data_IF_300741688042
#
_entry.id   IF_300741688042
#
_cell.length_a   1.000
_cell.length_b   1.000
_cell.length_c   1.000
_cell.angle_alpha   90.00
_cell.angle_beta   90.00
_cell.angle_gamma   90.00
#
_symmetry.space_group_name_H-M   'P 1'
#
loop_
_entity.id
_entity.type
_entity.pdbx_description
1 polymer ?
#
# COMPACT_ATOMS: atom_id res chain seq x y z
N UNK A 1 29.81 -0.66 12.81
CA UNK A 1 28.43 -0.73 12.89
C UNK A 1 27.65 -0.78 11.26
N UNK A 2 27.37 -2.15 11.09
CA UNK A 2 26.56 -2.22 9.70
C UNK A 2 25.31 -1.45 9.96
N UNK A 3 25.15 -0.50 9.01
CA UNK A 3 23.85 0.44 8.54
C UNK A 3 22.28 -0.42 8.06
N UNK A 4 22.02 -1.44 8.87
CA UNK A 4 20.68 -1.97 8.48
C UNK A 4 20.34 -1.16 7.40
N UNK A 5 19.81 -1.34 5.80
CA UNK A 5 19.10 -0.50 5.56
C UNK A 5 17.69 -0.63 6.00
N UNK A 6 16.83 0.76 6.07
CA UNK A 6 15.29 0.19 6.49
C UNK A 6 14.48 0.15 5.53
N UNK A 7 13.37 -0.82 5.47
CA UNK A 7 12.69 -1.45 4.50
C UNK A 7 11.45 -0.16 4.53
N UNK A 8 11.38 0.07 3.28
CA UNK A 8 11.11 1.24 2.37
C UNK A 8 9.14 -0.06 2.28
N UNK A 9 7.75 0.86 2.79
CA UNK A 9 6.80 0.61 2.79
C UNK A 9 6.31 1.75 1.94
N UNK A 10 4.97 1.35 0.90
CA UNK A 10 4.24 2.00 0.31
C UNK A 10 3.07 1.87 0.76
N UNK A 11 2.14 2.88 1.06
CA UNK A 11 0.73 2.70 1.57
C UNK A 11 -0.38 3.16 0.52
N UNK A 12 -0.88 2.13 0.06
CA UNK A 12 -2.26 3.39 -0.56
C UNK A 12 -3.52 2.70 -0.22
N UNK A 13 -4.63 3.32 -0.41
CA UNK A 13 -5.81 3.53 0.55
C UNK A 13 -6.70 4.29 0.08
N UNK A 14 -8.16 4.07 0.03
CA UNK A 14 -9.37 5.27 0.01
C UNK A 14 -9.11 6.52 1.03
N UNK A 15 -9.03 7.70 1.15
CA UNK A 15 -9.26 8.26 2.08
C UNK A 15 -10.55 8.37 2.88
N UNK A 16 -11.40 7.66 2.41
CA UNK A 16 -12.70 7.33 3.21
C UNK A 16 -12.45 6.09 4.01
N UNK A 17 -11.48 5.09 4.02
CA UNK A 17 -10.52 4.74 5.11
C UNK A 17 -9.52 4.54 6.19
N UNK A 18 -9.34 6.27 5.89
CA UNK A 18 -8.35 6.59 6.79
C UNK A 18 -8.47 6.61 8.75
N UNK A 19 -9.34 6.57 9.00
CA UNK A 19 -9.52 5.62 10.32
C UNK A 19 -9.21 4.22 10.19
N UNK A 20 -9.03 3.04 9.40
CA UNK A 20 -8.12 2.13 9.18
C UNK A 20 -6.87 2.53 9.12
N UNK A 21 -6.15 3.01 7.99
CA UNK A 21 -5.32 3.70 8.07
C UNK A 21 -4.23 3.91 9.49
N UNK A 22 -5.39 5.22 10.34
CA UNK A 22 -4.63 5.48 11.29
C UNK A 22 -4.78 4.13 12.54
N UNK A 23 -5.36 3.39 12.51
CA UNK A 23 -5.10 1.97 13.46
C UNK A 23 -4.17 1.43 13.18
N UNK A 24 -3.73 1.06 11.74
CA UNK A 24 -2.35 0.50 10.91
C UNK A 24 -1.20 1.47 11.61
N UNK A 25 -1.85 2.58 11.68
CA UNK A 25 -0.16 3.34 11.52
C UNK A 25 0.10 3.34 13.21
N UNK A 26 -0.61 2.95 14.64
CA UNK A 26 -0.32 2.98 15.48
C UNK A 26 0.37 1.89 15.82
N UNK A 27 0.50 0.79 15.45
CA UNK A 27 1.22 -0.80 15.26
C UNK A 27 2.70 -0.55 14.65
N UNK A 28 2.11 0.32 13.44
CA UNK A 28 3.67 0.23 12.51
C UNK A 28 4.81 1.72 13.04
N UNK A 29 3.94 2.15 14.75
CA UNK A 29 4.64 3.49 15.02
C UNK A 29 6.07 2.70 15.56
N UNK A 30 6.03 1.39 16.56
CA UNK A 30 7.48 0.99 17.26
C UNK A 30 8.64 0.55 16.17
N UNK A 31 8.01 0.23 14.83
CA UNK A 31 8.93 0.09 13.57
C UNK A 31 9.45 1.54 13.24
N UNK A 32 9.08 2.28 12.75
CA UNK A 32 8.94 3.82 12.25
C UNK A 32 10.49 3.98 13.49
N UNK A 33 9.99 3.83 14.87
CA UNK A 33 10.62 4.72 15.87
C UNK A 33 12.32 3.71 15.78
N UNK A 34 12.00 2.34 15.60
CA UNK A 34 13.27 1.81 15.68
C UNK A 34 14.15 1.45 14.49
N UNK A 35 13.92 2.63 13.87
CA UNK A 35 14.74 2.98 12.60
C UNK A 35 14.21 1.85 11.62
N UNK A 36 13.14 0.62 11.37
CA UNK A 36 13.54 -1.04 10.71
C UNK A 36 12.35 -0.43 9.72
N UNK A 37 11.30 0.06 9.71
CA UNK A 37 11.02 0.97 8.44
C UNK A 37 11.03 2.17 7.80
N UNK A 38 10.41 2.81 7.17
CA UNK A 38 9.83 3.95 6.49
C UNK A 38 8.73 3.65 5.28
N UNK A 39 7.80 4.71 5.85
CA UNK A 39 6.72 4.33 5.20
C UNK A 39 6.34 5.63 4.49
N UNK A 40 5.84 5.30 3.22
CA UNK A 40 5.43 6.68 2.60
C UNK A 40 3.77 6.27 2.40
N UNK A 41 3.02 7.26 1.83
CA UNK A 41 1.70 6.93 1.73
C UNK A 41 1.56 8.86 0.87
N UNK A 42 0.64 8.93 0.18
CA UNK A 42 -0.01 10.18 -0.72
C UNK A 42 -0.09 11.66 0.16
N UNK A 43 -0.49 11.74 0.86
CA UNK A 43 -0.22 12.53 1.60
C UNK A 43 0.66 13.38 1.87
N UNK A 44 1.44 12.98 1.37
CA UNK A 44 3.25 13.26 1.57
C UNK A 44 3.53 14.07 0.67
N UNK A 45 3.14 14.16 -0.64
CA UNK A 45 3.08 14.98 -2.12
C UNK A 45 2.72 16.68 -1.20
N UNK A 46 3.58 17.22 -1.44
CA UNK A 46 3.93 19.11 -1.36
C UNK A 46 2.94 19.08 -2.02
N UNK A 47 2.19 20.54 -1.45
CA UNK A 47 1.95 21.23 -2.62
C UNK A 47 2.58 21.89 -3.70
N UNK A 48 2.33 21.74 -5.28
CA UNK A 48 3.08 21.82 -6.21
C UNK A 48 3.99 21.14 -6.51
N UNK A 49 4.24 19.43 -5.77
CA UNK A 49 4.18 18.62 -6.38
C UNK A 49 3.57 17.77 -7.66
N UNK A 50 4.35 17.45 -8.71
CA UNK A 50 3.29 16.29 -9.32
C UNK A 50 2.93 15.11 -9.19
N UNK A 51 1.68 14.73 -8.32
CA UNK A 51 1.34 13.67 -7.46
C UNK A 51 1.66 12.40 -8.19
N UNK A 52 1.29 12.51 -9.72
CA UNK A 52 1.54 10.90 -10.33
C UNK A 52 2.88 10.39 -10.14
N UNK A 53 4.02 11.60 -10.33
CA UNK A 53 5.42 11.19 -10.42
C UNK A 53 5.88 10.88 -9.14
N UNK A 54 5.32 11.33 -7.73
CA UNK A 54 6.02 10.98 -6.90
C UNK A 54 5.49 9.76 -6.71
N UNK A 55 4.32 9.04 -6.53
CA UNK A 55 3.73 8.11 -6.27
C UNK A 55 4.23 6.76 -7.41
N UNK A 56 4.44 6.98 -8.28
CA UNK A 56 5.42 5.82 -9.00
C UNK A 56 6.82 6.06 -8.88
N UNK A 57 7.50 7.04 -7.78
CA UNK A 57 8.74 6.71 -7.45
C UNK A 57 8.89 5.98 -6.15
N UNK A 58 7.77 6.58 -5.32
CA UNK A 58 7.70 6.01 -4.54
C UNK A 58 7.71 4.14 -4.55
N UNK A 59 6.56 4.29 -5.46
CA UNK A 59 6.55 2.88 -5.64
C UNK A 59 7.70 2.10 -6.40
N UNK A 60 8.43 2.53 -7.25
CA UNK A 60 9.56 2.02 -7.64
C UNK A 60 10.83 1.77 -6.97
N UNK A 61 11.02 2.77 -5.56
CA UNK A 61 11.54 2.49 -4.18
C UNK A 61 11.41 1.92 -3.34
N UNK A 62 10.40 1.28 -3.27
CA UNK A 62 10.03 0.76 -2.14
C UNK A 62 10.11 -1.02 -2.26
N UNK A 63 10.43 -1.46 -0.81
CA UNK A 63 10.24 -2.76 -0.76
C UNK A 63 8.88 -3.84 -0.59
N UNK A 64 8.05 -2.75 -0.35
CA UNK A 64 7.13 -3.66 0.29
C UNK A 64 5.54 -2.39 -0.06
N UNK A 65 4.67 -2.97 -1.23
CA UNK A 65 3.18 -2.40 -0.88
C UNK A 65 1.96 -2.73 -0.60
N UNK A 66 1.64 -2.21 0.64
CA UNK A 66 0.38 -2.53 1.50
C UNK A 66 -0.70 -1.84 1.04
N UNK A 67 -1.76 -2.54 0.22
CA UNK A 67 -2.94 -2.35 -0.52
C UNK A 67 -3.93 -2.31 0.53
N UNK A 68 -4.76 -1.37 1.05
CA UNK A 68 -5.77 -1.21 2.10
C UNK A 68 -7.44 -1.40 1.33
N UNK A 69 -7.67 -2.86 0.86
CA UNK A 69 -8.49 -2.95 -0.05
C UNK A 69 -10.20 -3.03 0.44
N UNK A 70 -10.52 -2.25 0.18
CA UNK A 70 -12.39 -1.70 0.83
C UNK A 70 -12.91 -1.69 -0.63
N UNK A 71 -13.92 -1.38 -0.70
CA UNK A 71 -15.40 -0.99 -2.22
C UNK A 71 -14.91 0.43 -2.61
N UNK A 72 -14.82 1.48 -1.68
CA UNK A 72 -14.26 2.61 -1.71
C UNK A 72 -13.03 3.05 -2.31
N UNK A 73 -12.05 2.16 -2.10
CA UNK A 73 -10.21 1.65 -2.74
C UNK A 73 -10.65 1.38 -3.99
N UNK A 74 -11.61 0.29 -4.58
CA UNK A 74 -11.59 -0.53 -5.55
C UNK A 74 -12.39 0.85 -6.88
N UNK A 75 -13.46 1.39 -6.28
CA UNK A 75 -13.99 2.60 -6.81
C UNK A 75 -13.21 3.89 -7.24
N UNK A 76 -12.18 3.97 -6.60
CA UNK A 76 -11.47 5.03 -6.64
C UNK A 76 -10.83 5.39 -7.55
N UNK A 77 -10.62 5.88 -8.82
CA UNK A 77 -10.73 5.55 -10.42
C UNK A 77 -8.89 5.92 -10.78
N UNK A 78 -8.17 6.55 -9.81
CA UNK A 78 -6.65 6.63 -9.47
C UNK A 78 -6.37 5.66 -8.88
N UNK A 79 -6.29 5.13 -7.50
CA UNK A 79 -5.97 4.31 -7.02
C UNK A 79 -6.05 2.85 -7.42
N UNK A 80 -7.47 2.61 -7.88
CA UNK A 80 -7.42 1.22 -8.44
C UNK A 80 -6.85 0.89 -9.80
N UNK A 81 -7.05 1.79 -10.88
CA UNK A 81 -6.54 2.12 -12.49
C UNK A 81 -4.86 1.45 -12.68
N UNK A 82 -4.05 2.89 -12.22
CA UNK A 82 -2.39 2.98 -12.23
C UNK A 82 -1.73 2.42 -11.40
N UNK A 83 -2.20 2.90 -9.88
CA UNK A 83 -0.95 2.62 -9.32
C UNK A 83 -0.84 1.00 -8.80
N UNK A 84 -1.89 0.28 -8.83
CA UNK A 84 -2.19 -0.74 -8.66
C UNK A 84 -1.42 -1.74 -9.85
N UNK A 85 -2.17 -1.37 -10.99
CA UNK A 85 -1.23 -1.80 -11.87
C UNK A 85 0.22 -1.68 -12.08
N UNK A 86 0.74 -0.76 -11.87
CA UNK A 86 2.07 -0.81 -11.49
C UNK A 86 2.61 -0.99 -10.65
N UNK A 87 2.40 -1.28 -9.40
CA UNK A 87 2.57 -2.16 -8.04
C UNK A 87 2.78 -3.68 -8.60
N UNK A 88 1.65 -4.40 -9.04
CA UNK A 88 1.49 -4.91 -9.44
C UNK A 88 2.70 -5.83 -10.49
N UNK A 89 2.94 -4.94 -11.64
CA UNK A 89 4.18 -5.22 -12.71
C UNK A 89 5.18 -5.01 -11.80
N UNK A 90 5.38 -4.46 -10.84
CA UNK A 90 6.74 -4.30 -9.97
C UNK A 90 7.21 -5.81 -9.48
N UNK A 91 5.50 -5.94 -8.78
CA UNK A 91 5.64 -7.18 -8.36
C UNK A 91 6.21 -8.72 -8.99
N UNK A 92 5.35 -8.72 -10.00
CA UNK A 92 5.76 -9.89 -11.00
C UNK A 92 7.17 -9.59 -11.47
N UNK A 93 7.66 -8.71 -11.53
CA UNK A 93 9.20 -8.72 -11.86
C UNK A 93 10.23 -9.22 -10.57
N UNK A 94 9.87 -9.31 -9.01
CA UNK A 94 10.10 -9.80 -7.84
C UNK A 94 11.14 -8.09 -7.34
N UNK A 95 10.44 -7.15 -8.17
CA UNK A 95 11.20 -5.45 -7.55
C UNK A 95 10.30 -5.03 -5.79
N UNK A 96 9.06 -5.44 -6.38
CA UNK A 96 8.32 -4.85 -4.80
C UNK A 96 7.39 -6.31 -4.36
N UNK A 97 7.27 -6.02 -3.26
CA UNK A 97 6.41 -7.11 -2.24
C UNK A 97 4.68 -6.32 -2.54
N UNK A 98 3.85 -6.76 -3.29
CA UNK A 98 2.59 -6.31 -3.47
C UNK A 98 1.83 -7.02 -2.11
N UNK A 99 0.83 -6.75 -0.67
CA UNK A 99 0.58 -7.29 0.26
C UNK A 99 -0.73 -6.90 0.10
N UNK A 100 -2.01 -7.75 -0.34
CA UNK A 100 -3.78 -6.87 -0.10
C UNK A 100 -3.78 -6.88 1.55
N UNK A 101 -4.48 -6.47 2.11
CA UNK A 101 -5.36 -6.09 3.05
C UNK A 101 -6.76 -5.59 3.03
N UNK A 102 -7.62 -6.55 2.97
CA UNK A 102 -8.74 -6.43 2.75
C UNK A 102 -9.62 -5.87 4.62
N UNK A 103 -9.94 -4.96 4.22
CA UNK A 103 -10.34 -3.81 5.34
C UNK A 103 -12.23 -4.13 5.64
N UNK A 104 -12.51 -4.30 4.59
CA UNK A 104 -13.79 -4.42 4.16
C UNK A 104 -14.56 -5.41 3.05
N UNK A 105 -15.41 -6.48 3.44
CA UNK A 105 -16.44 -7.22 2.19
C UNK A 105 -16.46 -6.45 1.35
N UNK A 106 -16.03 -6.62 0.27
CA UNK A 106 -15.62 -5.75 -1.03
C UNK A 106 -15.40 -7.03 -2.20
N UNK A 107 -15.95 -7.23 -3.51
CA UNK A 107 -15.67 -7.95 -4.80
C UNK A 107 -14.10 -7.55 -5.03
N UNK A 108 -13.03 -7.69 -4.13
CA UNK A 108 -11.70 -7.32 -4.23
C UNK A 108 -11.49 -8.91 -5.20
N UNK A 109 -11.71 -10.13 -5.01
CA UNK A 109 -11.80 -10.89 -5.74
C UNK A 109 -11.56 -10.82 -7.11
N UNK A 110 -12.90 -10.43 -7.89
CA UNK A 110 -12.79 -9.84 -9.38
C UNK A 110 -11.93 -8.59 -9.85
N UNK A 111 -10.76 -8.50 -8.72
CA UNK A 111 -9.78 -7.58 -9.55
C UNK A 111 -8.69 -8.54 -9.92
N UNK A 112 -7.21 -7.82 -10.41
CA UNK A 112 -6.05 -8.56 -10.10
C UNK A 112 -5.62 -9.27 -8.57
N UNK A 113 -6.52 -8.56 -8.04
CA UNK A 113 -5.88 -8.33 -6.39
C UNK A 113 -5.62 -10.22 -6.48
N UNK A 114 -7.01 -11.28 -7.05
CA UNK A 114 -6.98 -12.45 -6.59
C UNK A 114 -6.04 -13.42 -7.04
N UNK A 115 -5.04 -12.98 -7.80
CA UNK A 115 -3.66 -13.41 -7.87
C UNK A 115 -2.99 -13.75 -6.73
N UNK A 116 -2.80 -13.17 -5.68
CA UNK A 116 -1.94 -12.92 -4.33
C UNK A 116 -2.67 -13.19 -3.28
N UNK A 117 -1.83 -13.86 -2.11
CA UNK A 117 -2.79 -14.01 -1.01
C UNK A 117 -3.02 -13.00 -0.08
N UNK A 118 -4.28 -12.43 0.02
CA UNK A 118 -4.41 -11.54 0.85
C UNK A 118 -4.83 -11.83 2.19
N UNK A 119 -4.79 -10.17 3.16
CA UNK A 119 -5.10 -10.94 4.74
C UNK A 119 -6.39 -10.12 4.76
N UNK A 120 -6.86 -10.22 5.95
CA UNK A 120 -6.32 -11.51 6.77
C UNK A 120 -6.92 -12.67 5.93
N UNK A 121 -6.57 -13.89 6.89
CA UNK A 121 -7.02 -15.24 5.97
C UNK A 121 -8.24 -15.23 5.21
N UNK A 122 -8.11 -15.90 4.25
CA UNK A 122 -8.88 -15.83 2.72
C UNK A 122 -10.25 -14.31 2.58
N UNK A 123 -8.72 -13.65 3.08
CA UNK A 123 -9.55 -11.92 2.82
C UNK A 123 -10.74 -11.94 3.53
N UNK A 124 -11.16 -12.33 4.63
CA UNK A 124 -12.50 -12.21 5.57
C UNK A 124 -11.92 -10.76 6.32
N UNK A 125 -12.48 -9.71 6.24
CA UNK A 125 -12.24 -8.79 7.36
C UNK A 125 -12.62 -9.23 8.52
N UNK A 126 -11.57 -8.95 9.80
CA UNK A 126 -12.12 -9.01 11.50
C UNK A 126 -12.91 -8.03 11.86
#
# INVERSE_FOLDING_TARGET
>A
MEVVPKVKVFISYSHLDDSFWKELEKWLKLLKRNELIDVWFDRRIGAGNEFEKEIFENLRTSDIALLLVSSDFINSDYCYAKEMTFALELHEQNKLKVIPIILKTCPWTDTPLKKLKAIPKDGIPV
#
